data_IF_600777027721
#
_entry.id   IF_600777027721
#
_cell.length_a   1.000
_cell.length_b   1.000
_cell.length_c   1.000
_cell.angle_alpha   90.00
_cell.angle_beta   90.00
_cell.angle_gamma   90.00
#
_symmetry.space_group_name_H-M   'P 1'
#
loop_
_entity.id
_entity.type
_entity.pdbx_description
1 polymer ?
#
# COMPACT_ATOMS: atom_id res chain seq x y z
N UNK A 1 15.19 -51.98 -16.56
CA UNK A 1 14.40 -50.92 -17.43
C UNK A 1 13.25 -50.45 -16.46
N UNK A 2 12.12 -51.08 -15.87
CA UNK A 2 10.83 -50.59 -15.78
C UNK A 2 11.08 -49.51 -14.54
N UNK A 3 12.05 -50.25 -13.28
CA UNK A 3 12.60 -48.98 -12.51
C UNK A 3 12.80 -47.70 -12.64
N UNK A 4 13.69 -47.80 -13.85
CA UNK A 4 14.10 -46.22 -13.80
C UNK A 4 13.49 -45.65 -14.77
N UNK A 5 12.19 -45.75 -15.47
CA UNK A 5 11.27 -45.14 -15.87
C UNK A 5 10.17 -45.09 -14.49
N UNK A 6 10.14 -45.53 -13.72
CA UNK A 6 9.51 -45.16 -12.42
C UNK A 6 10.09 -44.33 -11.79
N UNK A 7 11.47 -44.43 -11.32
CA UNK A 7 12.56 -43.23 -10.92
C UNK A 7 12.36 -41.94 -11.24
N UNK A 8 12.49 -41.51 -12.28
CA UNK A 8 12.66 -40.56 -13.72
C UNK A 8 11.09 -39.56 -13.67
N UNK A 9 9.90 -40.79 -13.47
CA UNK A 9 8.37 -40.09 -13.44
C UNK A 9 8.28 -39.73 -11.92
N UNK A 10 8.61 -39.94 -10.79
CA UNK A 10 8.66 -39.73 -9.29
C UNK A 10 9.53 -38.34 -9.34
N UNK A 11 10.67 -38.39 -10.07
CA UNK A 11 11.76 -36.87 -9.89
C UNK A 11 10.98 -35.98 -10.24
N UNK A 12 10.32 -36.24 -11.72
CA UNK A 12 9.54 -34.91 -12.63
C UNK A 12 8.38 -34.39 -11.64
N UNK A 13 7.92 -35.45 -11.53
CA UNK A 13 6.17 -35.16 -10.21
C UNK A 13 7.08 -34.35 -9.33
N UNK A 14 7.91 -34.74 -8.30
CA UNK A 14 8.52 -33.87 -7.84
C UNK A 14 9.10 -32.83 -7.94
N UNK A 15 9.75 -32.44 -8.61
CA UNK A 15 9.82 -31.21 -9.36
C UNK A 15 8.79 -29.92 -10.01
N UNK A 16 8.08 -30.75 -10.87
CA UNK A 16 6.69 -30.13 -10.73
C UNK A 16 5.81 -29.33 -9.98
N UNK A 17 5.72 -30.42 -8.71
CA UNK A 17 5.30 -29.78 -7.54
C UNK A 17 6.18 -28.81 -6.94
N UNK A 18 7.34 -29.13 -6.79
CA UNK A 18 7.93 -27.63 -5.97
C UNK A 18 7.82 -26.84 -6.99
N UNK A 19 7.95 -26.41 -8.34
CA UNK A 19 7.83 -25.15 -9.12
C UNK A 19 6.49 -24.37 -8.62
N UNK A 20 5.70 -25.37 -8.85
CA UNK A 20 3.99 -24.74 -8.72
C UNK A 20 4.28 -24.37 -7.24
N UNK A 21 4.82 -25.04 -6.07
CA UNK A 21 4.71 -24.86 -4.67
C UNK A 21 4.88 -22.88 -4.63
N UNK A 22 6.72 -22.71 -5.44
CA UNK A 22 7.64 -22.11 -5.35
C UNK A 22 6.82 -20.71 -6.37
N UNK A 23 5.68 -20.87 -7.42
CA UNK A 23 5.17 -19.84 -8.18
C UNK A 23 3.90 -19.96 -7.16
N UNK A 24 2.99 -19.97 -6.50
CA UNK A 24 2.18 -19.58 -5.79
C UNK A 24 2.89 -19.04 -5.10
N UNK A 25 3.39 -19.11 -3.97
CA UNK A 25 3.95 -18.05 -3.27
C UNK A 25 4.44 -16.90 -3.59
N UNK A 26 5.24 -16.78 -4.94
CA UNK A 26 5.46 -16.17 -5.93
C UNK A 26 4.17 -15.04 -6.47
N UNK A 27 3.27 -15.61 -6.66
CA UNK A 27 2.40 -14.46 -7.01
C UNK A 27 1.74 -14.07 -6.06
N UNK A 28 1.69 -14.54 -4.85
CA UNK A 28 1.29 -13.94 -3.10
C UNK A 28 2.01 -12.85 -3.16
N UNK A 29 3.34 -12.80 -2.96
CA UNK A 29 4.57 -11.53 -2.91
C UNK A 29 4.16 -10.16 -3.88
N UNK A 30 3.83 -10.88 -5.00
CA UNK A 30 3.31 -9.80 -5.95
C UNK A 30 2.22 -9.55 -6.02
N UNK A 31 1.35 -9.92 -5.25
CA UNK A 31 -0.09 -9.18 -5.45
C UNK A 31 -0.01 -8.20 -3.37
N UNK A 32 0.74 -8.93 -3.02
CA UNK A 32 0.94 -7.91 -1.91
C UNK A 32 1.76 -6.98 -1.99
N UNK A 33 2.80 -6.82 -3.00
CA UNK A 33 3.71 -5.72 -3.55
C UNK A 33 2.79 -4.73 -4.18
N UNK A 34 1.32 -5.11 -4.96
CA UNK A 34 0.84 -4.30 -5.90
C UNK A 34 -0.37 -3.91 -5.04
N UNK A 35 -0.43 -4.36 -3.63
CA UNK A 35 -1.29 -3.75 -2.83
C UNK A 35 -0.30 -2.14 -2.00
N UNK A 36 0.70 -2.89 -1.92
CA UNK A 36 1.35 -1.84 -1.18
C UNK A 36 1.74 -0.42 -2.31
N UNK A 37 2.20 -0.74 -3.66
CA UNK A 37 1.72 0.44 -4.82
C UNK A 37 0.43 0.98 -4.47
N UNK A 38 -0.76 0.64 -4.35
CA UNK A 38 -1.80 0.91 -4.90
C UNK A 38 -2.54 2.31 -3.59
N UNK A 39 -1.80 2.32 -2.32
CA UNK A 39 -2.21 3.02 -1.49
C UNK A 39 -1.21 4.83 -1.34
N UNK A 40 -2.44 5.34 -1.84
CA UNK A 40 -2.29 6.80 -2.74
C UNK A 40 -1.83 8.17 -1.42
N UNK A 41 -1.66 7.50 -0.38
CA UNK A 41 -1.46 8.38 0.54
C UNK A 41 -0.23 9.43 0.53
N UNK A 42 0.91 8.85 -0.69
CA UNK A 42 1.79 9.83 -1.16
C UNK A 42 1.56 10.74 -1.60
N UNK A 43 0.26 10.92 -2.49
CA UNK A 43 -0.21 12.41 -3.21
C UNK A 43 -1.35 12.66 -2.20
N UNK A 44 -1.74 12.24 -1.20
CA UNK A 44 -2.55 12.85 0.03
C UNK A 44 -2.13 14.59 0.11
N UNK A 45 -2.64 15.43 0.23
CA UNK A 45 -2.65 17.08 0.97
C UNK A 45 -2.25 16.80 2.59
N UNK A 46 -2.62 15.54 3.25
CA UNK A 46 -2.51 15.74 4.73
C UNK A 46 -1.19 14.88 5.11
N UNK A 47 -0.28 14.41 3.62
CA UNK A 47 1.01 13.70 4.30
C UNK A 47 2.34 14.44 4.97
N UNK A 48 2.62 14.22 5.38
CA UNK A 48 3.92 15.31 6.41
C UNK A 48 5.11 14.29 6.13
N UNK A 49 5.51 13.12 5.57
CA UNK A 49 6.62 12.81 5.67
C UNK A 49 7.60 12.49 6.73
N UNK A 50 6.97 12.24 7.98
CA UNK A 50 7.54 12.37 9.17
C UNK A 50 7.50 10.65 9.49
N UNK A 51 8.47 10.49 9.95
CA UNK A 51 8.49 9.03 10.66
C UNK A 51 7.16 9.05 11.79
N UNK A 52 7.14 9.49 12.57
CA UNK A 52 6.98 10.16 14.00
C UNK A 52 4.98 10.39 13.51
N UNK A 53 4.60 11.46 12.68
CA UNK A 53 3.28 11.50 11.82
C UNK A 53 3.65 11.24 10.45
N UNK A 54 2.83 10.16 10.08
CA UNK A 54 3.01 9.73 8.59
C UNK A 54 1.77 10.35 8.24
N UNK A 55 0.48 11.02 8.67
CA UNK A 55 -0.51 11.64 8.36
C UNK A 55 -1.17 12.73 9.36
N UNK A 56 -2.02 13.58 9.55
CA UNK A 56 -2.47 14.12 10.52
C UNK A 56 -3.84 13.81 10.52
N UNK A 57 -4.44 13.41 9.59
CA UNK A 57 -5.75 12.65 10.35
C UNK A 57 -5.54 11.56 10.87
N UNK A 58 -5.25 10.57 9.97
CA UNK A 58 -5.38 9.40 10.94
C UNK A 58 -4.02 8.58 10.69
N UNK A 59 -2.74 9.12 11.73
CA UNK A 59 -1.41 9.02 12.10
C UNK A 59 -1.65 6.91 12.44
N UNK A 60 -2.27 6.24 12.73
CA UNK A 60 -2.35 4.93 13.08
C UNK A 60 -2.16 3.82 11.70
N UNK A 61 -3.36 4.18 10.42
CA UNK A 61 -3.86 3.81 9.32
C UNK A 61 -2.98 4.03 8.31
N UNK A 62 -2.44 4.88 8.28
CA UNK A 62 -1.54 5.85 7.32
C UNK A 62 -0.35 4.88 6.38
N UNK A 63 -0.30 5.01 5.21
CA UNK A 63 0.37 4.08 4.71
C UNK A 63 0.09 2.12 4.84
N UNK A 64 -0.98 1.97 5.97
CA UNK A 64 -1.55 0.26 5.24
C UNK A 64 -2.47 0.15 4.33
N UNK A 65 -2.99 -1.06 4.27
CA UNK A 65 -3.82 -1.69 3.06
C UNK A 65 -5.24 -1.04 3.43
N UNK A 66 -5.50 -0.44 4.89
CA UNK A 66 -6.77 0.11 4.88
C UNK A 66 -6.53 1.48 4.41
N UNK A 67 -5.28 2.19 3.92
CA UNK A 67 -5.43 3.55 3.99
C UNK A 67 -6.35 3.88 1.95
N UNK A 68 -5.72 2.29 1.49
CA UNK A 68 -6.62 2.42 -0.12
C UNK A 68 -7.89 3.16 -0.11
N UNK A 69 -8.48 2.96 0.72
CA UNK A 69 -9.89 3.10 0.60
C UNK A 69 -10.41 4.57 1.73
N UNK A 70 -8.93 5.04 2.26
CA UNK A 70 -9.22 6.44 2.89
C UNK A 70 -10.21 7.42 2.78
N UNK A 71 -11.49 7.85 3.56
CA UNK A 71 -12.61 8.73 3.13
C UNK A 71 -11.86 9.93 3.06
N UNK A 72 -10.68 10.41 4.11
CA UNK A 72 -10.68 11.64 3.75
C UNK A 72 -9.35 12.08 3.01
N UNK A 73 -9.28 10.67 1.79
CA UNK A 73 -8.17 11.22 1.33
C UNK A 73 -8.43 12.51 -0.25
N UNK A 74 -7.65 13.62 -0.29
CA UNK A 74 -7.33 15.03 -0.62
C UNK A 74 -6.44 14.64 -1.43
N UNK A 75 -6.44 15.22 -2.64
CA UNK A 75 -5.22 15.40 -3.86
C UNK A 75 -4.84 16.43 -3.58
N UNK A 76 -2.89 16.90 -3.13
CA UNK A 76 -2.14 17.36 -3.18
C UNK A 76 -2.37 17.71 -4.52
N UNK A 77 -2.98 19.54 -4.73
CA UNK A 77 -3.29 19.83 -6.07
C UNK A 77 -1.96 20.99 -6.27
N UNK A 78 -1.11 20.80 -7.07
CA UNK A 78 0.28 22.01 -7.49
C UNK A 78 -0.28 22.87 -8.06
N UNK A 79 -1.80 23.75 -7.55
CA UNK A 79 -2.59 24.41 -8.61
C UNK A 79 -2.15 25.75 -8.02
N UNK A 80 -0.49 26.35 -7.61
CA UNK A 80 -0.20 27.53 -7.47
C UNK A 80 -0.28 28.74 -8.39
N UNK A 81 -1.10 28.42 -9.64
CA UNK A 81 -1.59 29.83 -10.22
C UNK A 81 -2.83 29.79 -10.92
N UNK A 82 -3.80 29.79 -10.56
CA UNK A 82 -5.45 29.84 -11.12
C UNK A 82 -6.09 29.78 -9.59
N UNK A 83 -6.59 30.76 -8.97
CA UNK A 83 -7.29 31.14 -7.81
C UNK A 83 -8.88 30.84 -8.07
N UNK A 84 -9.65 30.71 -6.85
CA UNK A 84 -9.24 30.43 -5.49
C UNK A 84 -10.31 29.33 -5.49
N UNK A 85 -9.82 28.25 -4.29
CA UNK A 85 -10.62 27.26 -3.65
C UNK A 85 -11.28 28.32 -2.19
N UNK A 86 -12.21 28.93 -2.38
CA UNK A 86 -13.21 29.63 -1.35
C UNK A 86 -13.96 27.73 -1.19
N UNK A 87 -13.46 27.62 0.09
CA UNK A 87 -14.02 26.52 0.45
C UNK A 87 -13.76 25.14 0.37
N UNK A 88 -12.94 24.06 0.94
CA UNK A 88 -12.80 23.53 2.13
C UNK A 88 -11.70 23.15 2.13
N UNK A 89 -10.49 22.87 3.35
CA UNK A 89 -10.87 23.43 4.84
C UNK A 89 -9.94 23.53 5.61
N UNK A 90 -9.81 24.70 5.74
CA UNK A 90 -8.80 25.64 6.26
C UNK A 90 -9.85 25.80 7.99
N UNK A 91 -10.05 24.69 7.71
CA UNK A 91 -11.13 24.66 9.39
C UNK A 91 -10.50 23.12 10.08
N UNK A 92 -9.62 22.41 9.47
CA UNK A 92 -8.63 20.94 10.28
C UNK A 92 -7.69 21.57 10.97
N UNK A 93 -6.80 22.65 10.88
CA UNK A 93 -6.20 23.43 11.60
C UNK A 93 -6.99 24.47 12.71
N UNK A 94 -8.50 24.49 12.77
CA UNK A 94 -8.84 25.76 13.91
C UNK A 94 -9.72 24.65 14.72
N UNK A 95 -9.79 24.03 14.70
CA UNK A 95 -10.65 22.88 16.31
C UNK A 95 -9.82 21.71 16.75
N UNK A 96 -8.86 22.13 17.66
CA UNK A 96 -8.96 21.13 19.09
C UNK A 96 -7.67 20.39 18.68
N UNK A 97 -6.70 20.79 17.88
CA UNK A 97 -5.45 20.30 17.98
C UNK A 97 -3.88 21.20 17.89
N UNK A 98 -4.05 22.41 19.46
CA UNK A 98 -2.97 22.95 19.54
C UNK A 98 -2.22 21.52 20.61
N UNK A 99 -1.00 21.53 20.09
CA UNK A 99 0.18 21.04 20.79
C UNK A 99 0.48 20.88 22.12
N UNK A 100 1.43 20.08 22.46
CA UNK A 100 2.32 19.88 23.95
C UNK A 100 3.32 20.22 23.67
N UNK A 101 4.14 21.35 24.75
CA UNK A 101 5.56 21.49 25.17
C UNK A 101 6.58 21.20 24.60
#
# INVERSE_FOLDING_TARGET
MILQIICASFAWTLIGLGIWRIGQTLKEGLTHLQRIHQVPCHRCAYFTRDYRLKCTVNPVEAMTEEAINCEDFEVKSNLGRLAPVISVSSRYCQKNYCQPK
#
